data_IF_829134679498
#
_entry.id   IF_829134679498
#
_cell.length_a   1.000
_cell.length_b   1.000
_cell.length_c   1.000
_cell.angle_alpha   90.00
_cell.angle_beta   90.00
_cell.angle_gamma   90.00
#
_symmetry.space_group_name_H-M   'P 1'
#
loop_
_entity.id
_entity.type
_entity.pdbx_description
1 polymer ?
#
# COMPACT_ATOMS: atom_id res chain seq x y z
N UNK A 1 11.93 -18.66 -0.06
CA UNK A 1 12.36 -17.09 0.92
C UNK A 1 11.82 -15.92 -0.06
N UNK A 2 10.96 -15.47 -0.01
CA UNK A 2 10.33 -14.33 -1.13
C UNK A 2 10.75 -13.13 0.22
N UNK A 3 11.77 -12.11 0.01
CA UNK A 3 12.05 -10.93 0.56
C UNK A 3 10.86 -10.48 -0.63
N UNK A 4 10.02 -9.94 0.06
CA UNK A 4 9.25 -8.94 -0.46
C UNK A 4 9.99 -7.67 -0.58
N UNK A 5 10.34 -7.83 -2.20
CA UNK A 5 11.18 -6.44 -2.80
C UNK A 5 10.30 -5.30 -2.14
N UNK A 6 10.78 -4.78 -1.01
CA UNK A 6 10.30 -3.05 -1.09
C UNK A 6 10.74 -2.51 -2.57
N UNK A 7 10.07 -1.65 -3.04
CA UNK A 7 10.22 -0.93 -4.49
C UNK A 7 11.64 0.14 -3.87
N UNK A 8 12.71 -0.14 -4.30
CA UNK A 8 13.19 1.06 -3.95
C UNK A 8 13.02 2.25 -5.65
N UNK A 9 12.14 2.77 -5.26
CA UNK A 9 12.16 3.89 -6.22
C UNK A 9 12.47 5.10 -6.02
N UNK A 10 12.91 6.37 -6.54
CA UNK A 10 13.14 7.48 -6.48
C UNK A 10 12.29 8.44 -5.97
N UNK A 11 12.02 9.82 -5.69
CA UNK A 11 10.71 10.21 -5.34
C UNK A 11 10.07 10.44 -6.58
N UNK A 12 11.23 11.28 -7.18
CA UNK A 12 10.57 11.32 -8.71
C UNK A 12 9.47 10.52 -9.57
N UNK A 13 10.25 9.44 -9.90
CA UNK A 13 10.12 8.22 -10.19
C UNK A 13 8.55 7.61 -9.56
N UNK A 14 8.41 7.71 -8.12
CA UNK A 14 7.65 7.28 -7.61
C UNK A 14 6.01 9.00 -8.17
N UNK A 15 6.85 9.71 -8.15
CA UNK A 15 5.24 11.09 -8.58
C UNK A 15 4.65 10.64 -10.18
N UNK A 16 5.93 10.41 -10.92
CA UNK A 16 5.70 10.48 -12.42
C UNK A 16 4.38 8.71 -12.10
N UNK A 17 4.73 7.81 -11.94
CA UNK A 17 4.09 6.53 -11.89
C UNK A 17 2.80 6.63 -10.96
N UNK A 18 2.79 7.54 -10.06
CA UNK A 18 1.31 7.86 -9.60
C UNK A 18 0.72 8.84 -10.39
N UNK A 19 1.17 10.01 -10.93
CA UNK A 19 0.40 10.21 -12.01
C UNK A 19 -0.14 9.59 -13.19
N UNK A 20 0.95 8.50 -13.70
CA UNK A 20 0.62 7.29 -15.05
C UNK A 20 -0.92 7.03 -14.32
N UNK A 21 -0.84 6.10 -12.96
CA UNK A 21 -2.11 5.69 -12.73
C UNK A 21 -3.55 6.61 -12.61
N UNK A 22 -3.08 7.76 -12.42
CA UNK A 22 -4.25 8.75 -12.69
C UNK A 22 -4.49 8.99 -13.88
N UNK A 23 -3.61 9.39 -14.89
CA UNK A 23 -4.02 9.88 -16.02
C UNK A 23 -4.81 8.41 -16.88
N UNK A 24 -4.72 6.88 -16.29
CA UNK A 24 -5.12 5.74 -16.77
C UNK A 24 -6.05 5.55 -16.71
N UNK A 25 -6.41 5.60 -14.95
CA UNK A 25 -7.92 4.85 -14.39
C UNK A 25 -8.67 6.12 -13.75
N UNK A 26 -8.27 7.85 -14.51
CA UNK A 26 -9.33 8.80 -14.07
C UNK A 26 -9.56 8.73 -12.62
N UNK A 27 -10.62 9.64 -12.14
CA UNK A 27 -10.95 9.91 -11.02
C UNK A 27 -11.72 8.89 -10.50
N UNK A 28 -11.30 7.22 -9.81
CA UNK A 28 -11.56 6.81 -9.35
C UNK A 28 -12.20 6.28 -8.10
N UNK A 29 -12.48 5.27 -7.40
CA UNK A 29 -12.29 4.97 -6.60
C UNK A 29 -11.18 3.29 -6.41
N UNK A 30 -10.95 2.92 -7.11
CA UNK A 30 -9.87 2.14 -7.92
C UNK A 30 -8.64 2.51 -8.04
N UNK A 31 -8.66 3.89 -8.59
CA UNK A 31 -7.42 4.88 -8.43
C UNK A 31 -6.47 4.79 -7.71
N UNK A 32 -7.70 5.31 -6.44
CA UNK A 32 -7.30 6.33 -5.22
C UNK A 32 -6.69 4.62 -4.55
N UNK A 33 -7.17 3.20 -4.61
CA UNK A 33 -6.87 2.38 -3.73
C UNK A 33 -5.34 1.75 -4.67
N UNK A 34 -5.48 1.82 -6.22
CA UNK A 34 -4.14 0.86 -6.74
C UNK A 34 -2.76 2.43 -6.63
N UNK A 35 -3.36 3.61 -6.31
CA UNK A 35 -2.34 4.73 -5.83
C UNK A 35 -1.75 3.88 -4.41
N UNK A 36 -2.61 4.12 -3.54
CA UNK A 36 -2.01 3.51 -1.91
C UNK A 36 -1.51 2.08 -1.89
N UNK A 37 -1.98 1.42 -3.06
CA UNK A 37 -1.26 -0.28 -2.92
C UNK A 37 0.42 0.24 -3.74
N UNK A 38 0.73 1.40 -4.20
CA UNK A 38 2.08 1.50 -4.81
C UNK A 38 2.81 1.74 -3.60
N UNK A 39 2.23 3.03 -3.03
CA UNK A 39 2.71 3.55 -1.71
C UNK A 39 2.82 2.55 -1.17
N UNK A 40 2.30 1.78 -0.32
CA UNK A 40 2.46 0.43 0.60
C UNK A 40 3.59 -0.34 -0.06
N UNK A 41 3.95 -0.85 -1.08
CA UNK A 41 5.04 -1.40 -1.87
C UNK A 41 5.99 -0.79 -1.63
N UNK A 42 6.37 0.83 -1.65
CA UNK A 42 7.17 1.94 -1.05
C UNK A 42 7.55 1.97 0.14
N UNK A 43 6.60 1.34 0.84
CA UNK A 43 7.22 1.44 2.26
C UNK A 43 6.84 2.72 2.78
N UNK A 44 5.79 3.10 1.63
CA UNK A 44 4.98 4.83 2.16
C UNK A 44 3.98 4.77 3.43
N UNK A 45 3.79 3.81 3.88
CA UNK A 45 2.51 3.84 4.79
C UNK A 45 1.34 4.80 5.34
N UNK A 46 2.23 5.64 5.81
CA UNK A 46 1.63 6.69 6.29
C UNK A 46 0.62 7.34 4.97
N UNK A 47 1.32 7.58 3.61
CA UNK A 47 0.52 8.02 2.93
C UNK A 47 -0.47 7.37 2.29
N UNK A 48 -0.03 6.17 2.14
CA UNK A 48 -1.12 5.16 1.91
C UNK A 48 -2.26 5.29 2.73
N UNK A 49 -2.06 4.74 3.97
CA UNK A 49 -3.33 5.15 5.43
C UNK A 49 -3.98 6.25 4.80
N UNK A 50 -3.42 7.31 5.06
CA UNK A 50 -3.89 8.70 4.70
C UNK A 50 -4.82 8.80 3.23
N UNK A 51 -4.69 8.10 1.86
CA UNK A 51 -5.59 7.78 1.09
C UNK A 51 -6.56 6.78 1.49
N UNK A 52 -6.37 6.17 1.93
CA UNK A 52 -7.10 4.97 2.33
C UNK A 52 -8.42 5.62 3.07
N UNK A 53 -7.77 6.48 4.29
CA UNK A 53 -8.75 6.73 5.40
C UNK A 53 -9.54 8.07 4.51
N UNK A 54 -9.51 9.08 3.70
CA UNK A 54 -10.55 9.96 2.78
C UNK A 54 -11.22 9.20 1.89
N UNK A 55 -10.89 7.81 1.55
CA UNK A 55 -12.00 7.05 0.62
C UNK A 55 -13.10 6.82 0.78
N UNK A 56 -13.88 6.43 2.05
CA UNK A 56 -15.12 6.65 2.48
C UNK A 56 -15.99 8.40 2.11
N UNK A 57 -14.97 9.18 2.54
CA UNK A 57 -15.35 10.62 2.74
C UNK A 57 -15.20 11.28 1.28
N UNK A 58 -14.90 10.42 0.19
CA UNK A 58 -14.36 11.50 -1.15
C UNK A 58 -15.41 10.30 -1.88
N UNK A 59 -15.58 8.99 -2.03
CA UNK A 59 -16.47 8.34 -2.67
C UNK A 59 -17.79 7.74 -2.06
N UNK A 60 -17.89 7.79 -0.92
CA UNK A 60 -19.16 7.64 -0.11
C UNK A 60 -19.15 6.01 0.32
N UNK A 61 -19.49 5.67 1.07
CA UNK A 61 -19.84 3.76 1.65
C UNK A 61 -20.48 2.65 1.15
N UNK A 62 -20.09 2.80 -0.29
CA UNK A 62 -20.78 1.64 -1.74
C UNK A 62 -20.03 0.60 -0.87
N UNK A 63 -20.79 -0.70 -1.28
CA UNK A 63 -19.78 -1.99 -1.12
C UNK A 63 -18.67 -2.15 -1.72
N UNK A 64 -18.45 -1.48 -2.77
CA UNK A 64 -17.32 -1.62 -3.25
C UNK A 64 -16.36 -0.55 -2.83
N UNK A 65 -16.43 0.34 -2.60
CA UNK A 65 -15.69 1.39 -1.72
C UNK A 65 -15.23 0.67 -0.64
N UNK A 66 -16.10 0.30 0.17
CA UNK A 66 -15.87 -0.43 1.55
C UNK A 66 -14.85 -1.31 1.33
N UNK A 67 -14.98 -2.45 0.49
CA UNK A 67 -14.29 -3.58 0.23
C UNK A 67 -13.16 -3.13 -0.51
N UNK A 68 -12.38 -2.22 -0.96
CA UNK A 68 -11.30 -1.49 -1.29
C UNK A 68 -10.42 -0.61 -0.36
N UNK A 69 -11.14 -0.14 0.83
CA UNK A 69 -10.88 0.34 2.03
C UNK A 69 -10.17 -0.75 2.53
N UNK A 70 -10.72 -1.66 3.19
CA UNK A 70 -10.59 -2.81 3.53
C UNK A 70 -9.35 -3.44 3.05
N UNK A 71 -9.44 -4.06 1.72
CA UNK A 71 -8.10 -3.77 1.18
C UNK A 71 -7.18 -3.40 1.49
N UNK A 72 -7.42 -2.09 1.46
CA UNK A 72 -5.96 -1.31 1.20
C UNK A 72 -5.56 -1.62 3.19
N UNK A 73 -6.12 -1.27 3.93
CA UNK A 73 -5.68 -1.61 5.00
C UNK A 73 -5.06 -3.08 5.08
N UNK A 74 -5.54 -3.96 5.07
CA UNK A 74 -5.35 -5.18 4.91
C UNK A 74 -3.44 -5.36 4.09
N UNK A 75 -3.42 -4.77 3.14
CA UNK A 75 -1.77 -4.41 2.15
C UNK A 75 -1.31 -3.55 3.40
N UNK A 76 -1.42 -2.69 3.63
CA UNK A 76 -0.86 -1.79 4.71
C UNK A 76 -0.14 -2.52 5.74
N UNK A 77 -0.96 -3.15 6.76
CA UNK A 77 -0.65 -4.10 7.42
C UNK A 77 0.25 -5.45 7.35
N UNK A 78 -0.30 -6.53 5.94
CA UNK A 78 0.83 -7.11 5.54
C UNK A 78 2.49 -6.59 5.42
N UNK A 79 2.84 -5.57 4.83
CA UNK A 79 3.90 -5.06 4.34
C UNK A 79 4.46 -4.17 5.60
N UNK A 80 3.81 -3.49 6.13
CA UNK A 80 4.58 -3.32 7.44
C UNK A 80 4.46 -4.08 8.43
N UNK A 81 4.56 -4.93 8.88
CA UNK A 81 5.27 -6.04 9.69
C UNK A 81 6.87 -6.39 9.20
N UNK A 82 7.53 -6.09 9.93
CA UNK A 82 8.98 -6.31 10.14
C UNK A 82 8.59 -7.90 9.73
N UNK A 83 8.75 -8.87 9.02
CA UNK A 83 9.00 -10.25 9.10
C UNK A 83 10.15 -10.78 10.63
N UNK A 84 9.99 -11.41 11.86
CA UNK A 84 10.43 -11.76 12.49
C UNK A 84 11.38 -12.14 12.02
N UNK A 85 12.55 -12.72 11.65
CA UNK A 85 13.58 -13.53 11.39
C UNK A 85 13.43 -14.16 13.24
N UNK A 86 13.05 -15.91 12.40
CA UNK A 86 13.34 -16.72 13.54
C UNK A 86 14.80 -16.67 13.68
N UNK A 87 15.10 -15.80 15.10
CA UNK A 87 16.36 -15.57 15.65
C UNK A 87 17.32 -17.16 15.88
N UNK A 88 17.97 -17.41 15.09
CA UNK A 88 19.06 -18.53 15.66
C UNK A 88 19.69 -18.16 16.63
N UNK A 89 18.90 -18.34 17.95
CA UNK A 89 19.33 -18.70 19.62
C UNK A 89 19.14 -20.22 19.84
N UNK A 90 19.67 -21.09 19.89
CA UNK A 90 21.24 -20.95 20.28
C UNK A 90 21.33 -22.71 20.10
N UNK A 91 22.70 -23.29 19.41
CA UNK A 91 23.49 -23.78 19.35
C UNK A 91 23.57 -24.71 21.42
N UNK A 92 24.22 -25.42 21.73
CA UNK A 92 25.16 -26.54 22.43
C UNK A 92 24.28 -26.86 23.37
N UNK A 93 23.52 -28.46 23.35
CA UNK A 93 24.82 -29.24 23.85
C UNK A 93 24.49 -30.87 23.56
#
# INVERSE_FOLDING_TARGET
MQREQRIEISQAGLQLAIQEIKDDMFDTPACDYTVAKLLSHCGRFNEAEQLIDTMLLRWGSSPDVVALVEKGYANIDAMSVPIATPSKSAALA
#
